data_IF_758333909418
#
_entry.id   IF_758333909418
#
_cell.length_a   1.000
_cell.length_b   1.000
_cell.length_c   1.000
_cell.angle_alpha   90.00
_cell.angle_beta   90.00
_cell.angle_gamma   90.00
#
_symmetry.space_group_name_H-M   'P 1'
#
loop_
_entity.id
_entity.type
_entity.pdbx_description
1 polymer ?
#
# COMPACT_ATOMS: atom_id res chain seq x y z
N UNK A 1 -32.04 -18.12 19.08
CA UNK A 1 -31.22 -18.24 17.39
C UNK A 1 -32.13 -17.26 16.44
N UNK A 2 -33.59 -17.08 17.06
CA UNK A 2 -33.93 -15.63 15.95
C UNK A 2 -33.94 -14.73 16.17
N UNK A 3 -33.43 -14.35 17.87
CA UNK A 3 -33.37 -12.84 17.95
C UNK A 3 -31.85 -12.46 17.60
N UNK A 4 -30.77 -13.40 17.29
CA UNK A 4 -29.83 -12.83 16.91
C UNK A 4 -29.39 -12.41 15.49
N UNK A 5 -30.34 -13.16 14.34
CA UNK A 5 -30.28 -12.28 12.76
C UNK A 5 -30.50 -11.35 12.96
N UNK A 6 -31.67 -10.54 13.19
CA UNK A 6 -32.20 -9.04 13.08
C UNK A 6 -31.06 -8.29 13.90
N UNK A 7 -30.35 -8.40 14.96
CA UNK A 7 -29.60 -7.94 15.83
C UNK A 7 -27.96 -7.71 14.87
N UNK A 8 -27.76 -8.47 14.09
CA UNK A 8 -26.28 -8.53 13.19
C UNK A 8 -27.25 -8.45 12.20
N UNK A 9 -27.95 -7.95 11.19
CA UNK A 9 -28.45 -7.65 9.74
C UNK A 9 -28.29 -5.78 10.32
N UNK A 10 -29.03 -5.56 11.79
CA UNK A 10 -29.09 -4.22 11.44
C UNK A 10 -27.87 -3.34 11.74
N UNK A 11 -26.94 -4.38 12.67
CA UNK A 11 -25.52 -3.98 12.82
C UNK A 11 -24.79 -3.96 11.38
N UNK A 12 -24.71 -4.51 10.37
CA UNK A 12 -24.73 -4.52 9.29
C UNK A 12 -25.01 -3.94 7.91
N UNK A 13 -26.36 -3.49 8.29
CA UNK A 13 -26.60 -2.04 7.52
C UNK A 13 -26.01 -1.10 8.14
N UNK A 14 -26.00 -0.82 9.90
CA UNK A 14 -25.17 -0.04 10.14
C UNK A 14 -24.06 0.29 9.54
N UNK A 15 -23.27 -0.78 9.95
CA UNK A 15 -21.69 -0.90 9.31
C UNK A 15 -21.80 0.01 7.34
N UNK A 16 -22.31 -0.48 6.78
CA UNK A 16 -22.55 0.18 5.22
C UNK A 16 -22.91 1.67 5.18
N UNK A 17 -23.88 1.94 6.13
CA UNK A 17 -23.71 3.28 6.10
C UNK A 17 -23.46 4.29 6.45
N UNK A 18 -22.62 4.03 7.67
CA UNK A 18 -21.80 5.20 8.71
C UNK A 18 -20.52 5.06 7.70
N UNK A 19 -19.98 3.52 7.13
CA UNK A 19 -18.91 3.47 6.35
C UNK A 19 -18.75 4.23 4.88
N UNK A 20 -19.75 3.01 3.91
CA UNK A 20 -19.37 3.31 2.47
C UNK A 20 -20.51 4.21 2.17
N UNK A 21 -21.93 4.10 2.81
CA UNK A 21 -22.51 5.33 2.41
C UNK A 21 -22.14 6.88 2.25
N UNK A 22 -21.98 6.60 3.95
CA UNK A 22 -21.25 8.10 4.21
C UNK A 22 -20.09 8.64 3.17
N UNK A 23 -18.97 8.00 3.28
CA UNK A 23 -17.84 7.87 2.25
C UNK A 23 -18.44 8.34 0.79
N UNK A 24 -19.35 7.47 0.07
CA UNK A 24 -19.53 7.81 -1.21
C UNK A 24 -20.06 9.12 -1.18
N UNK A 25 -20.84 9.96 -0.18
CA UNK A 25 -21.46 10.65 -0.27
C UNK A 25 -19.97 12.56 0.24
N UNK A 26 -19.47 11.89 0.61
CA UNK A 26 -18.09 12.62 1.21
C UNK A 26 -17.35 12.89 0.33
N UNK A 27 -16.90 12.12 -0.75
CA UNK A 27 -16.15 12.11 -1.86
C UNK A 27 -16.77 12.90 -2.82
N UNK A 28 -17.77 12.30 -3.17
CA UNK A 28 -18.70 13.48 -4.41
C UNK A 28 -18.77 14.93 -3.97
N UNK A 29 -18.39 15.49 -2.79
CA UNK A 29 -18.61 16.92 -2.09
C UNK A 29 -17.74 17.27 -2.05
N UNK A 30 -16.37 16.51 -1.55
CA UNK A 30 -14.91 16.85 -1.61
C UNK A 30 -13.92 16.80 -2.71
N UNK A 31 -14.12 15.77 -2.96
CA UNK A 31 -12.91 15.49 -4.27
C UNK A 31 -13.32 16.02 -5.65
N UNK A 32 -11.96 16.43 -6.31
CA UNK A 32 -12.24 16.68 -7.94
C UNK A 32 -13.00 15.64 -8.68
N UNK A 33 -14.48 15.49 -9.41
CA UNK A 33 -14.93 15.16 -10.40
C UNK A 33 -14.62 14.20 -11.60
N UNK A 34 -13.26 14.14 -11.66
CA UNK A 34 -12.66 13.78 -12.62
C UNK A 34 -11.44 12.49 -12.10
N UNK A 35 -11.25 12.54 -10.95
CA UNK A 35 -10.55 11.34 -9.89
C UNK A 35 -10.42 10.29 -10.16
N UNK A 36 -9.43 9.41 -10.03
CA UNK A 36 -8.61 8.72 -10.42
C UNK A 36 -8.76 7.95 -8.92
N UNK A 37 -9.58 7.47 -8.34
CA UNK A 37 -9.60 6.47 -7.42
C UNK A 37 -9.24 5.16 -6.96
N UNK A 38 -8.86 4.65 -6.27
CA UNK A 38 -8.72 3.21 -5.86
C UNK A 38 -9.13 2.50 -4.67
N UNK A 39 -10.03 1.47 -4.54
CA UNK A 39 -10.83 0.98 -3.28
C UNK A 39 -10.41 -0.24 -2.93
N UNK A 40 -10.30 -0.43 -1.73
CA UNK A 40 -10.23 -1.35 -1.16
C UNK A 40 -11.71 -2.49 -0.42
N UNK A 41 -12.28 -1.58 -0.74
CA UNK A 41 -13.96 -1.88 -0.63
C UNK A 41 -14.92 -0.66 -1.43
N UNK A 42 -15.41 -1.17 -2.80
CA UNK A 42 -15.90 -0.30 -3.60
C UNK A 42 -17.35 -0.60 -3.11
N UNK A 43 -17.90 -1.32 -2.78
CA UNK A 43 -18.77 -1.38 -2.52
C UNK A 43 -19.86 0.02 -2.75
N UNK A 44 -20.91 0.56 -1.77
CA UNK A 44 -21.94 1.62 -2.22
C UNK A 44 -21.30 2.71 -2.27
N UNK A 45 -19.76 3.20 -2.27
CA UNK A 45 -18.70 4.07 -2.33
C UNK A 45 -18.88 4.39 -3.74
N UNK A 46 -18.81 3.54 -4.77
CA UNK A 46 -18.90 3.26 -6.26
C UNK A 46 -20.08 3.99 -7.07
N UNK A 47 -21.13 3.68 -5.83
CA UNK A 47 -22.53 4.01 -6.93
C UNK A 47 -22.48 5.49 -6.27
N UNK A 48 -22.42 5.98 -4.92
CA UNK A 48 -22.67 7.35 -4.23
C UNK A 48 -21.53 8.53 -4.46
N UNK A 49 -20.55 8.13 -4.67
CA UNK A 49 -19.01 8.43 -4.96
C UNK A 49 -19.35 9.06 -6.60
N UNK A 50 -17.84 9.82 -7.00
CA UNK A 50 -17.72 10.41 -8.45
C UNK A 50 -16.66 9.74 -8.80
N UNK A 51 -16.54 9.75 -9.80
CA UNK A 51 -14.54 9.76 -10.64
C UNK A 51 -14.53 8.74 -11.22
N UNK A 52 -13.37 7.92 -11.67
CA UNK A 52 -12.73 7.05 -12.18
C UNK A 52 -12.97 6.02 -11.03
N UNK A 53 -13.31 4.75 -10.64
CA UNK A 53 -12.66 4.17 -9.65
C UNK A 53 -12.35 2.82 -10.45
N UNK A 54 -11.17 2.09 -9.48
CA UNK A 54 -10.42 1.44 -9.44
C UNK A 54 -10.67 -0.18 -8.31
N UNK A 55 -11.34 -0.78 -8.17
CA UNK A 55 -11.49 -1.68 -7.05
C UNK A 55 -10.54 -2.67 -7.39
N UNK A 56 -10.05 -2.82 -6.07
CA UNK A 56 -8.77 -3.45 -5.81
C UNK A 56 -8.70 -4.81 -5.25
N UNK A 57 -9.89 -5.09 -4.97
CA UNK A 57 -10.01 -6.93 -5.12
C UNK A 57 -10.94 -7.28 -6.05
N UNK A 58 -10.47 -7.09 -7.38
CA UNK A 58 -10.77 -7.08 -8.73
C UNK A 58 -12.34 -7.33 -9.32
N UNK A 59 -13.49 -7.41 -8.08
CA UNK A 59 -14.57 -7.24 -8.18
C UNK A 59 -14.99 -6.57 -9.35
N UNK A 60 -14.78 -5.65 -9.57
CA UNK A 60 -15.10 -4.60 -9.99
C UNK A 60 -13.76 -3.94 -11.34
N UNK A 61 -12.95 -4.41 -11.37
CA UNK A 61 -11.44 -4.15 -11.91
C UNK A 61 -10.97 -5.41 -12.60
N UNK A 62 -11.31 -5.63 -13.87
CA UNK A 62 -11.03 -7.37 -13.50
C UNK A 62 -9.08 -7.04 -14.04
N UNK A 63 -8.90 -5.93 -15.18
CA UNK A 63 -7.22 -5.83 -15.17
C UNK A 63 -6.36 -6.13 -14.11
N UNK A 64 -7.16 -5.90 -12.84
CA UNK A 64 -6.09 -6.59 -11.21
C UNK A 64 -6.11 -7.46 -11.10
N UNK A 65 -7.14 -8.48 -11.64
CA UNK A 65 -6.18 -10.00 -11.67
C UNK A 65 -5.30 -10.26 -12.24
N UNK A 66 -4.25 -10.65 -10.74
CA UNK A 66 -3.25 -11.45 -11.22
C UNK A 66 -1.96 -10.11 -11.40
N UNK A 67 -2.40 -9.43 -10.50
CA UNK A 67 -1.73 -8.08 -11.01
C UNK A 67 -1.13 -7.77 -9.47
N UNK A 68 -0.28 -7.17 -9.44
CA UNK A 68 0.45 -6.29 -8.13
C UNK A 68 -0.55 -5.15 -7.81
N UNK A 69 -1.06 -4.97 -6.65
CA UNK A 69 -1.98 -3.77 -6.90
C UNK A 69 -1.18 -2.27 -6.39
N UNK A 70 -0.17 -2.53 -5.76
CA UNK A 70 1.08 -1.17 -5.82
C UNK A 70 1.37 -0.76 -7.46
N UNK A 71 2.03 -1.86 -7.95
CA UNK A 71 2.35 -1.60 -9.47
C UNK A 71 1.43 -1.09 -10.57
N UNK A 72 0.03 -1.83 -10.36
CA UNK A 72 -1.32 -1.11 -11.22
C UNK A 72 -1.36 0.64 -10.98
N UNK A 73 -1.15 0.88 -9.56
CA UNK A 73 -1.81 1.94 -9.22
C UNK A 73 -0.76 3.15 -9.69
N UNK A 74 0.40 2.39 -9.58
CA UNK A 74 1.80 3.29 -9.78
C UNK A 74 1.90 3.50 -11.51
N UNK A 75 1.33 2.37 -12.20
CA UNK A 75 1.11 2.81 -13.46
C UNK A 75 -0.28 4.01 -14.17
N UNK A 76 -1.30 3.23 -12.96
CA UNK A 76 -2.41 4.43 -13.39
C UNK A 76 -2.15 5.50 -13.11
N UNK A 77 -1.44 5.80 -11.95
CA UNK A 77 -0.93 7.13 -11.36
C UNK A 77 -2.37 7.54 -10.64
N UNK A 78 -3.13 6.81 -9.80
CA UNK A 78 -4.32 6.79 -9.10
C UNK A 78 -4.19 8.05 -8.22
N UNK A 79 -5.21 9.40 -7.87
CA UNK A 79 -5.36 10.21 -7.34
C UNK A 79 -5.26 9.96 -5.57
N UNK A 80 -6.30 9.34 -5.47
CA UNK A 80 -6.70 8.32 -4.38
C UNK A 80 -6.72 7.31 -3.76
N UNK A 81 -6.23 6.80 -2.85
CA UNK A 81 -6.52 5.39 -2.32
C UNK A 81 -7.33 5.10 -0.91
N UNK A 82 -8.43 4.65 -1.01
CA UNK A 82 -8.99 4.65 -0.17
C UNK A 82 -9.37 3.15 0.55
N UNK A 83 -8.66 2.69 1.47
CA UNK A 83 -8.63 1.42 1.90
C UNK A 83 -8.56 1.25 3.36
N UNK A 84 -8.70 0.40 4.35
CA UNK A 84 -8.59 -0.37 5.56
C UNK A 84 -7.44 -0.46 6.01
N UNK A 85 -6.34 0.18 6.53
CA UNK A 85 -4.91 0.02 6.27
C UNK A 85 -4.72 -1.27 6.91
N UNK A 86 -4.97 -1.92 8.05
CA UNK A 86 -5.26 -3.05 8.91
C UNK A 86 -5.42 -4.16 7.97
N UNK A 87 -6.20 -4.46 6.83
CA UNK A 87 -6.48 -4.98 6.16
C UNK A 87 -5.88 -5.38 4.73
N UNK A 88 -5.73 -3.72 4.10
CA UNK A 88 -4.87 -3.41 1.83
C UNK A 88 -3.09 -3.62 2.82
N UNK A 89 -2.83 -2.43 3.56
CA UNK A 89 -1.72 -1.87 3.33
C UNK A 89 -1.47 -0.82 4.65
N UNK A 90 -0.65 -1.43 5.93
CA UNK A 90 -0.30 -0.39 7.41
C UNK A 90 -0.18 1.03 6.44
N UNK A 91 0.43 1.35 4.79
CA UNK A 91 0.44 2.74 4.71
C UNK A 91 0.91 2.95 3.44
N UNK A 92 1.22 3.68 2.54
CA UNK A 92 1.78 4.20 1.29
C UNK A 92 2.10 5.59 0.88
N UNK A 93 4.09 4.85 0.95
CA UNK A 93 4.84 6.20 0.56
C UNK A 93 4.45 7.52 -0.06
N UNK A 94 3.58 7.01 -1.08
CA UNK A 94 3.13 8.06 -2.19
C UNK A 94 1.63 8.86 -1.47
N UNK A 95 1.57 8.79 0.31
CA UNK A 95 -0.16 9.10 0.03
C UNK A 95 -0.08 9.46 1.54
N UNK A 96 -0.42 10.94 1.41
CA UNK A 96 -1.14 11.78 2.22
C UNK A 96 -2.90 11.53 3.08
N UNK A 97 -2.85 11.01 4.18
CA UNK A 97 -4.04 10.49 4.97
C UNK A 97 -4.66 12.21 4.63
N UNK A 98 -6.06 12.45 3.70
CA UNK A 98 -6.41 13.27 4.49
C UNK A 98 -8.09 13.43 4.84
N UNK A 99 -8.54 11.94 5.32
CA UNK A 99 -9.90 11.70 5.54
C UNK A 99 -9.80 10.22 6.36
N UNK A 100 -10.49 10.38 7.19
CA UNK A 100 -11.20 8.99 7.55
C UNK A 100 -12.16 8.89 8.65
N UNK A 101 -12.92 7.60 8.40
CA UNK A 101 -13.93 7.40 9.09
C UNK A 101 -13.70 6.01 10.39
N UNK A 102 -13.96 6.23 11.39
CA UNK A 102 -13.57 4.90 12.35
C UNK A 102 -15.04 4.58 12.87
N UNK A 103 -15.57 3.36 13.43
CA UNK A 103 -16.63 2.58 13.70
C UNK A 103 -16.35 1.92 14.86
N UNK A 104 -17.18 2.30 15.81
CA UNK A 104 -16.87 1.39 16.86
C UNK A 104 -17.17 -0.33 17.30
N UNK A 105 -18.65 -0.47 16.36
CA UNK A 105 -18.47 -1.92 16.38
C UNK A 105 -19.15 -2.15 14.73
N UNK A 106 -18.05 -3.09 14.37
CA UNK A 106 -17.11 -3.49 13.08
C UNK A 106 -17.90 -5.12 12.77
N UNK A 107 -19.00 -5.38 12.29
CA UNK A 107 -19.64 -6.46 12.40
C UNK A 107 -19.44 -7.48 10.19
N UNK A 108 -19.16 -6.59 9.93
CA UNK A 108 -18.97 -6.57 8.16
C UNK A 108 -18.23 -6.49 7.27
N UNK A 109 -17.46 -4.91 7.71
CA UNK A 109 -16.32 -4.86 6.99
C UNK A 109 -14.46 -4.93 6.90
N UNK A 110 -14.36 -4.89 6.05
CA UNK A 110 -12.64 -5.22 6.11
C UNK A 110 -12.07 -4.96 7.60
N UNK A 111 -12.40 -3.65 7.76
CA UNK A 111 -11.73 -3.06 9.06
C UNK A 111 -12.45 -2.17 9.85
N UNK A 112 -12.26 -1.73 10.90
CA UNK A 112 -12.90 -0.45 11.90
C UNK A 112 -12.61 0.74 11.16
N UNK A 113 -11.66 1.17 10.65
CA UNK A 113 -11.30 2.95 10.39
C UNK A 113 -10.38 2.26 8.77
N UNK A 114 -11.73 3.10 7.80
CA UNK A 114 -11.46 3.09 6.02
C UNK A 114 -10.92 4.93 6.34
N UNK A 115 -10.06 5.16 5.57
CA UNK A 115 -8.78 6.28 5.29
C UNK A 115 -8.66 6.57 4.30
N UNK A 116 -8.90 7.34 4.02
CA UNK A 116 -8.55 8.02 2.57
C UNK A 116 -7.15 8.59 2.29
N UNK A 117 -6.64 8.59 1.27
CA UNK A 117 -5.35 8.52 1.12
C UNK A 117 -5.25 9.85 -0.33
N UNK A 118 -4.76 10.83 -0.57
CA UNK A 118 -4.35 11.36 -1.66
C UNK A 118 -3.11 10.97 -2.05
N UNK A 119 -2.63 10.91 -2.97
CA UNK A 119 -1.52 10.13 -3.48
C UNK A 119 -0.56 11.46 -3.94
N UNK A 120 1.06 11.05 -3.55
CA UNK A 120 1.75 11.96 -3.94
C UNK A 120 3.25 11.71 -4.57
N UNK A 121 2.77 11.39 -5.63
CA UNK A 121 3.87 10.91 -7.05
C UNK A 121 5.63 11.57 -7.19
N UNK A 122 5.60 12.60 -6.09
CA UNK A 122 6.64 13.23 -6.45
C UNK A 122 7.13 12.91 -4.87
N UNK A 123 8.01 12.02 -4.64
CA UNK A 123 8.44 11.22 -3.49
C UNK A 123 9.78 12.25 -3.61
N UNK A 124 10.28 12.87 -2.36
CA UNK A 124 11.67 13.11 -1.83
C UNK A 124 12.47 11.74 -2.06
N UNK A 125 13.70 12.03 -2.96
CA UNK A 125 13.93 10.92 -3.49
C UNK A 125 15.28 11.30 -1.91
N UNK A 126 15.65 9.98 -1.04
CA UNK A 126 16.82 10.21 -0.36
C UNK A 126 17.76 9.22 -1.18
N UNK A 127 19.29 9.34 -1.43
CA UNK A 127 20.34 9.01 -2.00
C UNK A 127 20.64 7.98 -1.15
N UNK A 128 21.07 7.04 -2.16
CA UNK A 128 21.63 5.40 -1.60
C UNK A 128 23.25 5.90 -0.71
N UNK A 129 23.66 7.25 -0.97
CA UNK A 129 24.74 7.63 -0.32
C UNK A 129 24.78 7.91 1.05
N UNK A 130 23.84 7.88 1.53
CA UNK A 130 23.60 8.07 3.40
C UNK A 130 23.27 6.92 3.88
N UNK A 131 24.66 6.16 3.94
CA UNK A 131 25.19 5.14 4.75
C UNK A 131 25.28 4.92 6.58
N UNK A 132 25.69 3.88 7.06
CA UNK A 132 26.21 3.71 8.22
C UNK A 132 27.49 2.96 8.16
N UNK A 133 28.62 3.95 8.17
CA UNK A 133 29.64 3.52 8.54
C UNK A 133 30.22 2.19 9.36
N UNK A 134 30.51 1.31 9.22
CA UNK A 134 31.67 0.85 9.85
C UNK A 134 33.08 1.09 9.92
N UNK A 135 33.66 1.32 11.12
CA UNK A 135 35.02 2.18 11.05
C UNK A 135 36.15 1.10 10.30
N UNK A 136 36.60 1.49 9.58
CA UNK A 136 37.10 1.46 8.37
C UNK A 136 38.91 1.52 8.29
N UNK A 137 39.17 2.59 9.17
CA UNK A 137 40.41 3.26 9.25
C UNK A 137 41.17 2.09 9.52
N UNK A 138 42.25 1.96 8.69
CA UNK A 138 43.34 0.80 8.28
C UNK A 138 42.94 0.03 8.00
N UNK A 139 41.60 -0.18 6.90
CA UNK A 139 41.53 -1.41 6.40
C UNK A 139 42.07 -1.08 4.49
N UNK A 140 41.89 -1.73 3.39
CA UNK A 140 41.94 -1.13 2.03
C UNK A 140 40.82 -1.51 1.52
N UNK A 141 40.24 -0.64 0.31
CA UNK A 141 39.22 -1.30 -0.29
C UNK A 141 39.74 -1.78 -1.90
N UNK A 142 38.95 -3.32 -1.21
CA UNK A 142 39.43 -3.93 -2.47
C UNK A 142 37.97 -3.94 -3.51
N UNK A 143 37.36 -3.85 -2.71
CA UNK A 143 35.93 -4.19 -3.98
C UNK A 143 34.66 -3.25 -3.32
N UNK A 144 33.96 -3.04 -4.45
CA UNK A 144 32.37 -2.47 -3.75
C UNK A 144 31.17 -2.91 -4.86
N UNK A 145 30.18 -3.47 -4.18
CA UNK A 145 28.95 -3.98 -4.99
C UNK A 145 27.88 -2.87 -4.54
N UNK A 146 27.04 -2.91 -5.32
CA UNK A 146 25.84 -2.11 -5.47
C UNK A 146 24.60 -3.62 -5.36
N UNK A 147 24.49 -3.62 -4.19
CA UNK A 147 22.94 -4.99 -4.03
C UNK A 147 21.83 -4.16 -4.63
N UNK A 148 21.38 -4.65 -5.23
CA UNK A 148 19.70 -4.45 -5.88
C UNK A 148 20.08 -3.66 -7.22
N UNK A 149 21.61 -3.29 -7.93
CA UNK A 149 21.39 -3.02 -8.87
C UNK A 149 22.42 -4.43 -9.99
N UNK A 150 21.40 -4.84 -11.09
CA UNK A 150 21.51 -6.60 -11.59
C UNK A 150 22.75 -6.45 -12.75
N UNK A 151 23.07 -4.94 -13.15
CA UNK A 151 24.66 -4.71 -13.57
C UNK A 151 25.88 -4.60 -12.62
N UNK A 152 25.52 -4.62 -12.10
CA UNK A 152 27.04 -4.56 -10.77
C UNK A 152 27.02 -5.77 -10.08
N UNK A 153 25.52 -6.20 -10.01
CA UNK A 153 25.48 -7.62 -9.12
C UNK A 153 26.68 -8.68 -10.41
N UNK A 154 25.94 -8.57 -12.13
CA UNK A 154 26.75 -9.65 -12.54
C UNK A 154 28.22 -9.52 -12.80
N UNK A 155 28.34 -8.38 -12.51
CA UNK A 155 29.87 -7.96 -12.80
C UNK A 155 30.99 -8.42 -11.56
N UNK A 156 30.13 -8.65 -10.36
CA UNK A 156 30.77 -9.08 -9.07
C UNK A 156 31.14 -11.08 -8.31
N UNK A 157 30.53 -11.42 -9.64
CA UNK A 157 29.87 -12.61 -9.21
C UNK A 157 29.22 -12.98 -7.91
N UNK A 158 28.31 -12.14 -7.55
CA UNK A 158 27.55 -11.85 -6.92
C UNK A 158 26.08 -13.08 -6.78
N UNK A 159 26.08 -13.81 -5.69
CA UNK A 159 25.08 -15.00 -5.44
C UNK A 159 24.31 -15.06 -4.84
N UNK A 160 22.84 -15.38 -4.16
CA UNK A 160 22.26 -15.46 -3.35
C UNK A 160 21.67 -17.34 -3.11
N UNK A 161 21.87 -18.09 -2.00
CA UNK A 161 21.49 -19.20 -2.06
C UNK A 161 20.24 -19.37 -1.49
N UNK A 162 19.18 -19.20 -2.20
CA UNK A 162 18.37 -19.74 -1.44
C UNK A 162 17.35 -20.87 -0.91
N UNK A 163 16.61 -20.27 0.21
CA UNK A 163 15.80 -21.47 0.28
C UNK A 163 13.95 -21.41 0.34
N UNK A 164 13.90 -20.21 -0.15
CA UNK A 164 12.84 -19.19 -0.93
C UNK A 164 12.91 -17.66 -1.55
N UNK A 165 12.63 -17.30 -3.00
CA UNK A 165 12.88 -15.82 -2.63
C UNK A 165 11.43 -15.03 -2.06
N UNK A 166 11.60 -14.27 -0.88
CA UNK A 166 10.24 -13.82 -0.28
C UNK A 166 10.56 -12.35 -0.90
N UNK A 167 9.36 -11.75 -1.96
CA UNK A 167 9.33 -10.79 -2.34
C UNK A 167 8.94 -9.93 -1.26
N UNK A 168 9.26 -8.90 -0.80
CA UNK A 168 8.26 -7.94 -0.02
C UNK A 168 8.83 -6.52 0.08
N UNK A 169 8.23 -6.01 -0.65
CA UNK A 169 8.29 -3.78 -0.63
C UNK A 169 7.81 -3.98 1.23
N UNK A 170 9.36 -3.60 1.70
CA UNK A 170 8.95 -2.71 2.82
C UNK A 170 8.86 -1.58 3.01
N UNK A 171 7.10 -1.52 3.33
CA UNK A 171 7.23 -0.25 3.72
C UNK A 171 7.70 0.20 5.27
N UNK A 172 8.50 1.09 5.91
CA UNK A 172 8.54 1.97 6.74
C UNK A 172 7.95 2.98 7.02
N UNK A 173 6.74 3.32 7.28
CA UNK A 173 5.88 4.38 7.72
C UNK A 173 6.60 4.71 9.51
N UNK A 174 7.44 5.82 9.45
CA UNK A 174 7.77 6.80 10.78
C UNK A 174 6.84 8.03 10.84
N UNK A 175 6.87 8.27 12.10
CA UNK A 175 5.34 9.33 12.19
C UNK A 175 5.77 10.84 11.62
N UNK A 176 6.78 10.51 11.00
CA UNK A 176 7.18 12.17 10.30
C UNK A 176 8.31 11.89 9.07
N UNK A 177 8.36 10.64 8.44
CA UNK A 177 9.05 10.35 7.26
C UNK A 177 8.53 9.10 6.75
N UNK A 178 8.41 8.26 5.53
CA UNK A 178 7.87 7.62 5.14
C UNK A 178 9.06 7.08 4.38
N UNK A 179 10.11 5.77 4.31
CA UNK A 179 10.99 4.97 4.08
C UNK A 179 10.35 3.95 2.85
N UNK A 180 10.72 4.22 1.68
CA UNK A 180 10.29 3.48 1.07
C UNK A 180 11.68 2.54 0.32
N UNK A 181 11.78 1.55 0.37
CA UNK A 181 12.78 0.69 0.00
C UNK A 181 12.25 -0.37 -0.84
N UNK A 182 12.10 -0.22 -1.67
CA UNK A 182 11.93 -1.69 -2.67
C UNK A 182 12.94 -2.43 -3.24
N UNK A 183 13.85 -3.33 -1.96
CA UNK A 183 14.51 -4.31 -1.85
C UNK A 183 13.71 -5.57 -2.22
N UNK A 184 14.91 -6.45 -2.38
CA UNK A 184 14.50 -7.96 -2.26
C UNK A 184 14.95 -8.27 -1.04
N UNK A 185 13.86 -9.39 -0.17
CA UNK A 185 14.53 -9.98 0.94
C UNK A 185 14.63 -11.10 0.92
N UNK A 186 15.83 -11.29 1.30
CA UNK A 186 16.16 -12.94 0.99
C UNK A 186 16.64 -13.69 2.06
N UNK A 187 16.17 -14.40 2.60
CA UNK A 187 16.91 -15.84 3.65
C UNK A 187 17.46 -17.10 2.93
N UNK A 188 18.61 -16.38 3.20
CA UNK A 188 19.90 -17.35 2.61
C UNK A 188 21.35 -16.90 2.80
N UNK A 189 22.30 -17.00 2.48
CA UNK A 189 23.76 -17.08 2.70
C UNK A 189 23.86 -16.22 1.40
N UNK A 190 24.39 -14.66 1.48
CA UNK A 190 25.04 -14.13 0.72
C UNK A 190 26.20 -14.51 0.37
N UNK A 191 26.84 -14.75 -0.97
CA UNK A 191 28.49 -14.79 -1.77
C UNK A 191 28.64 -13.79 -3.02
N UNK A 192 29.71 -12.89 -2.64
CA UNK A 192 30.85 -12.00 -3.52
C UNK A 192 32.44 -12.51 -3.47
N UNK A 193 32.75 -12.52 -4.89
CA UNK A 193 34.23 -13.23 -4.69
C UNK A 193 35.24 -12.42 -5.55
#
# INVERSE_FOLDING_TARGET
MWQVLPGEYSWNCRNVEDVNVRLGHWLSESLPPDSLIALGDAGAIRYLGHGTMIDLLGLNSHELLDRDQFEFMSEQRVDYLIVFPNVSFDGWPYAKRIYEITIDHNTILGGSTMVVYETDWNPQISNKESWYQIDSEGMDLIDSLDVGDPADEASHDYSISEDKPAFARMFKAAADVTLLDDGWAYTGEESFT
#
